data_IF_572977501895
#
_entry.id   IF_572977501895
#
_cell.length_a   1.000
_cell.length_b   1.000
_cell.length_c   1.000
_cell.angle_alpha   90.00
_cell.angle_beta   90.00
_cell.angle_gamma   90.00
#
_symmetry.space_group_name_H-M   'P 1'
#
loop_
_entity.id
_entity.type
_entity.pdbx_description
1 polymer ?
#
# COMPACT_ATOMS: atom_id res chain seq x y z
N UNK A 1 -4.95 -22.19 9.46
CA UNK A 1 -6.23 -21.93 8.53
C UNK A 1 -5.72 -21.89 7.29
N UNK A 2 -6.37 -22.46 6.63
CA UNK A 2 -6.39 -22.79 5.38
C UNK A 2 -6.91 -21.85 4.15
N UNK A 3 -5.70 -21.19 3.79
CA UNK A 3 -6.05 -20.46 2.40
C UNK A 3 -6.38 -21.34 1.45
N UNK A 4 -7.30 -22.20 1.27
CA UNK A 4 -7.58 -23.21 0.86
C UNK A 4 -8.57 -22.83 -0.40
N UNK A 5 -8.06 -22.61 -1.26
CA UNK A 5 -8.76 -22.76 -2.61
C UNK A 5 -8.00 -22.50 -4.04
N UNK A 6 -7.07 -22.91 -4.51
CA UNK A 6 -6.59 -23.15 -5.45
C UNK A 6 -6.76 -23.57 -6.83
N UNK A 7 -6.29 -22.76 -7.63
CA UNK A 7 -5.82 -23.26 -9.05
C UNK A 7 -4.73 -23.62 -9.03
N UNK A 8 -4.56 -24.81 -9.39
CA UNK A 8 -3.29 -25.21 -9.26
C UNK A 8 -2.59 -24.65 -10.61
N UNK A 9 -0.93 -24.67 -10.27
CA UNK A 9 -0.04 -24.35 -11.30
C UNK A 9 0.38 -23.21 -11.78
N UNK A 10 -0.06 -22.08 -11.19
CA UNK A 10 0.78 -20.55 -11.35
C UNK A 10 1.08 -20.03 -10.17
N UNK A 11 0.88 -20.88 -9.47
CA UNK A 11 0.95 -20.19 -7.69
C UNK A 11 2.43 -20.17 -7.22
N UNK A 12 3.63 -21.33 -7.82
CA UNK A 12 4.70 -20.86 -7.90
C UNK A 12 5.73 -20.21 -8.00
N UNK A 13 5.15 -19.04 -9.16
CA UNK A 13 5.82 -18.18 -9.74
C UNK A 13 5.47 -16.48 -9.48
N UNK A 14 4.36 -16.54 -9.03
CA UNK A 14 3.49 -15.33 -8.40
C UNK A 14 4.16 -14.87 -7.28
N UNK A 15 4.57 -15.95 -6.40
CA UNK A 15 4.80 -15.53 -5.20
C UNK A 15 6.58 -14.90 -4.81
N UNK A 16 7.66 -14.76 -5.95
CA UNK A 16 9.11 -14.59 -5.49
C UNK A 16 9.03 -12.96 -5.74
N UNK A 17 8.51 -12.74 -7.18
CA UNK A 17 8.75 -10.98 -7.68
C UNK A 17 7.86 -10.78 -8.30
N UNK A 18 7.16 -9.63 -7.39
CA UNK A 18 6.16 -8.25 -7.61
C UNK A 18 7.08 -7.06 -8.39
N UNK A 19 7.65 -7.18 -9.01
CA UNK A 19 8.36 -5.97 -9.90
C UNK A 19 7.57 -5.68 -10.95
N UNK A 20 6.64 -6.60 -11.42
CA UNK A 20 5.60 -5.95 -12.52
C UNK A 20 4.58 -5.43 -12.00
N UNK A 21 3.76 -6.13 -11.11
CA UNK A 21 2.64 -5.35 -10.45
C UNK A 21 3.31 -3.30 -9.43
N UNK A 22 4.41 -3.92 -9.30
CA UNK A 22 4.92 -2.77 -7.94
C UNK A 22 5.50 -1.47 -9.71
N UNK A 23 6.23 -2.08 -11.21
CA UNK A 23 5.87 -1.06 -12.00
C UNK A 23 4.54 -0.44 -12.41
N UNK A 24 3.35 -1.43 -12.99
CA UNK A 24 2.01 -0.90 -13.12
C UNK A 24 1.59 0.21 -12.25
N UNK A 25 1.93 0.16 -10.88
CA UNK A 25 1.25 0.81 -9.66
C UNK A 25 1.83 2.05 -9.77
N UNK A 26 3.24 2.26 -9.94
CA UNK A 26 4.30 3.26 -9.91
C UNK A 26 3.94 4.30 -10.88
N UNK A 27 3.55 3.44 -12.08
CA UNK A 27 2.95 4.43 -13.42
C UNK A 27 1.42 4.75 -13.23
N UNK A 28 0.79 4.12 -12.73
CA UNK A 28 -0.74 5.16 -12.05
C UNK A 28 -0.32 5.94 -11.52
N UNK A 29 0.50 5.83 -10.36
CA UNK A 29 0.17 6.87 -9.36
C UNK A 29 1.18 8.13 -10.18
N UNK A 30 2.28 7.79 -10.92
CA UNK A 30 2.67 9.19 -11.89
C UNK A 30 1.43 9.61 -12.66
N UNK A 31 0.93 8.71 -13.35
CA UNK A 31 -0.52 9.62 -14.31
C UNK A 31 -1.28 10.64 -13.61
N UNK A 32 -1.83 9.84 -12.30
CA UNK A 32 -2.84 10.20 -11.49
C UNK A 32 -1.76 11.72 -10.82
N UNK A 33 -0.92 11.77 -10.16
CA UNK A 33 -0.27 13.13 -9.49
C UNK A 33 -0.72 14.12 -11.11
N UNK A 34 0.07 13.76 -12.14
CA UNK A 34 0.24 14.51 -13.67
C UNK A 34 -1.16 14.98 -13.95
N UNK A 35 -2.43 13.84 -13.54
CA UNK A 35 -3.84 14.14 -14.28
C UNK A 35 -4.29 15.45 -12.93
N UNK A 36 -4.14 15.60 -11.90
CA UNK A 36 -4.59 15.90 -11.05
C UNK A 36 -3.95 17.58 -10.73
N UNK A 37 -4.53 18.85 -11.00
CA UNK A 37 -4.40 19.63 -10.69
C UNK A 37 -4.01 20.09 -9.20
N UNK A 38 -3.11 20.74 -9.08
CA UNK A 38 -2.40 20.91 -7.42
C UNK A 38 -2.11 19.44 -6.48
N UNK A 39 -2.20 18.41 -7.09
CA UNK A 39 -1.87 17.15 -6.14
C UNK A 39 -0.89 17.27 -5.06
N UNK A 40 0.41 18.09 -5.74
CA UNK A 40 1.35 17.57 -4.77
C UNK A 40 0.96 18.31 -3.83
N UNK A 41 0.09 19.45 -3.41
CA UNK A 41 0.28 20.85 -2.34
C UNK A 41 -1.40 19.68 -1.31
N UNK A 42 -1.73 18.55 -1.83
CA UNK A 42 -2.75 17.88 -0.96
C UNK A 42 -2.65 17.13 -0.01
N UNK A 43 -3.12 17.31 1.02
CA UNK A 43 -2.71 16.31 2.39
C UNK A 43 -3.09 14.88 1.96
N UNK A 44 -2.41 13.84 2.62
CA UNK A 44 -2.47 12.58 2.37
C UNK A 44 -3.64 12.18 3.86
N UNK A 45 -4.26 10.47 4.06
CA UNK A 45 -4.59 10.32 5.31
C UNK A 45 -3.70 10.65 6.31
N UNK A 46 -1.99 10.93 6.14
CA UNK A 46 -1.50 11.27 7.40
C UNK A 46 -1.38 12.81 7.86
N UNK A 47 -2.14 13.26 9.31
CA UNK A 47 -2.65 14.68 9.35
C UNK A 47 -1.00 15.46 8.98
N UNK A 48 -0.81 16.82 8.24
CA UNK A 48 0.24 17.84 7.93
C UNK A 48 1.35 16.75 6.64
N UNK A 49 0.93 15.55 6.72
CA UNK A 49 2.09 15.45 5.54
C UNK A 49 1.25 15.23 3.66
N UNK A 50 1.97 16.19 3.00
CA UNK A 50 1.59 16.26 1.91
C UNK A 50 1.83 15.22 0.53
N UNK A 51 1.13 15.14 -0.23
CA UNK A 51 1.10 14.16 -1.38
C UNK A 51 2.71 14.26 -1.89
N UNK A 52 3.72 15.66 -2.16
CA UNK A 52 5.09 15.97 -2.62
C UNK A 52 5.76 15.07 -1.18
N UNK A 53 5.38 15.21 -0.27
CA UNK A 53 6.31 14.56 0.97
C UNK A 53 5.85 13.44 1.01
N UNK A 54 4.71 13.06 0.84
CA UNK A 54 4.88 11.35 0.77
C UNK A 54 5.53 10.41 -0.61
N UNK A 55 5.49 11.23 -1.86
CA UNK A 55 6.02 10.80 -2.52
C UNK A 55 7.91 10.46 -2.54
N UNK A 56 8.02 11.98 -1.95
CA UNK A 56 9.45 12.04 -1.75
C UNK A 56 10.10 10.64 -0.93
N UNK A 57 9.71 10.45 0.50
CA UNK A 57 9.33 9.32 1.03
C UNK A 57 9.44 7.80 0.64
N UNK A 58 8.50 7.91 -0.47
CA UNK A 58 8.79 6.64 -1.19
C UNK A 58 9.71 6.35 -1.89
N UNK A 59 10.46 7.75 -2.62
CA UNK A 59 11.22 7.31 -3.27
C UNK A 59 12.37 6.81 -2.52
N UNK A 60 12.66 7.71 -1.47
CA UNK A 60 14.12 7.29 -0.43
C UNK A 60 13.63 6.27 0.07
N UNK A 61 12.61 5.54 0.77
CA UNK A 61 12.81 4.38 0.83
C UNK A 61 13.14 3.29 -0.09
N UNK A 62 12.29 3.51 -1.40
CA UNK A 62 13.19 2.55 -2.21
C UNK A 62 14.81 2.53 -2.86
N UNK A 63 15.50 4.04 -2.55
CA UNK A 63 16.73 3.81 -3.36
C UNK A 63 17.37 3.42 -1.64
N UNK A 64 17.02 3.14 -0.73
CA UNK A 64 17.90 2.39 0.59
C UNK A 64 18.50 1.32 0.42
N UNK A 65 19.44 0.96 0.46
CA UNK A 65 20.35 -0.26 0.95
C UNK A 65 19.56 -0.72 1.89
N UNK A 66 20.08 -2.39 1.96
CA UNK A 66 19.38 -3.31 3.00
C UNK A 66 19.38 -2.81 4.97
N UNK A 67 20.68 -1.96 4.51
CA UNK A 67 21.11 -1.51 6.08
C UNK A 67 20.14 -0.68 6.60
N UNK A 68 19.95 0.74 5.74
CA UNK A 68 19.15 1.66 6.20
C UNK A 68 17.73 1.39 5.89
N UNK A 69 16.92 0.24 5.67
CA UNK A 69 15.78 -0.23 5.63
C UNK A 69 15.86 -1.35 7.37
N UNK A 70 17.26 -1.79 7.75
CA UNK A 70 17.04 -2.21 9.03
C UNK A 70 16.49 -1.04 9.92
N UNK A 71 17.80 -0.18 9.74
CA UNK A 71 17.90 1.05 10.62
C UNK A 71 16.58 2.16 11.13
N UNK A 72 15.74 2.36 9.77
CA UNK A 72 14.36 2.13 9.59
C UNK A 72 13.55 2.19 10.80
N UNK A 73 13.49 0.37 10.67
CA UNK A 73 12.69 -0.49 11.82
C UNK A 73 13.44 -0.17 13.17
N UNK A 74 14.39 0.73 13.64
CA UNK A 74 14.42 0.70 14.81
C UNK A 74 14.48 2.15 15.33
N UNK A 75 13.63 2.73 15.02
CA UNK A 75 12.82 4.21 14.98
C UNK A 75 14.18 5.15 14.93
N UNK A 76 14.75 5.12 14.10
CA UNK A 76 15.47 6.11 13.52
C UNK A 76 14.40 7.34 12.62
N UNK A 77 14.40 8.38 13.08
CA UNK A 77 13.63 9.26 12.41
C UNK A 77 14.40 9.61 11.28
N UNK A 78 13.50 9.96 9.91
CA UNK A 78 14.69 9.62 8.68
C UNK A 78 14.29 11.18 8.06
N UNK A 79 14.81 11.94 7.92
CA UNK A 79 15.07 12.48 6.89
C UNK A 79 15.28 12.48 5.28
N UNK A 80 14.63 12.83 3.93
CA UNK A 80 14.39 12.31 2.93
C UNK A 80 16.45 12.59 2.85
N UNK A 81 16.73 11.40 1.80
CA UNK A 81 17.58 11.63 1.23
C UNK A 81 18.15 12.48 0.83
N UNK A 82 19.60 13.13 0.99
CA UNK A 82 19.71 14.60 0.50
C UNK A 82 19.75 14.73 -0.91
N UNK A 83 19.77 13.83 -2.12
CA UNK A 83 19.55 13.85 -3.33
C UNK A 83 17.83 13.65 -3.87
N UNK A 84 17.13 13.13 -2.78
CA UNK A 84 16.08 12.85 -3.64
C UNK A 84 15.23 14.20 -2.93
N UNK A 85 15.68 15.10 -1.88
CA UNK A 85 15.11 16.23 -1.50
C UNK A 85 15.88 17.64 -2.08
N UNK A 86 16.69 17.43 -2.77
CA UNK A 86 16.88 18.07 -4.19
C UNK A 86 16.38 17.97 -5.15
N UNK A 87 15.44 17.35 -5.33
CA UNK A 87 14.95 16.62 -6.74
C UNK A 87 13.30 17.59 -6.72
N UNK A 88 13.72 18.70 -7.79
CA UNK A 88 12.11 19.74 -8.03
C UNK A 88 10.81 18.77 -8.41
N UNK A 89 9.91 19.37 -7.42
CA UNK A 89 9.01 18.56 -7.41
C UNK A 89 7.94 18.36 -8.27
N UNK A 90 8.49 19.14 -10.07
CA UNK A 90 7.82 18.86 -10.83
C UNK A 90 8.45 17.62 -11.67
N UNK A 91 9.49 17.27 -11.27
CA UNK A 91 10.16 16.17 -11.83
C UNK A 91 10.13 14.92 -10.94
N UNK A 92 9.33 14.84 -9.92
CA UNK A 92 9.15 13.71 -8.58
C UNK A 92 8.37 12.33 -9.78
N UNK A 93 7.12 12.67 -10.53
CA UNK A 93 7.00 11.93 -11.52
C UNK A 93 7.61 11.13 -12.44
N UNK A 94 8.27 11.93 -13.10
CA UNK A 94 9.44 11.65 -14.37
C UNK A 94 10.45 10.54 -13.56
N UNK A 95 10.48 10.50 -12.15
CA UNK A 95 11.63 9.95 -11.13
C UNK A 95 10.87 8.65 -10.81
N UNK A 96 9.63 8.96 -10.93
CA UNK A 96 8.92 7.36 -10.65
C UNK A 96 8.26 6.65 -11.87
N UNK A 97 8.29 6.76 -12.57
CA UNK A 97 8.22 6.63 -14.60
C UNK A 97 9.80 5.49 -14.55
N UNK A 98 10.93 6.23 -14.24
CA UNK A 98 12.46 5.64 -14.52
C UNK A 98 12.47 4.21 -13.69
N UNK A 99 11.62 4.05 -12.14
CA UNK A 99 11.92 3.68 -11.53
C UNK A 99 11.24 2.34 -12.02
N UNK A 100 9.72 2.81 -12.48
CA UNK A 100 8.76 1.84 -12.87
C UNK A 100 9.12 0.92 -14.01
N UNK A 101 9.79 1.86 -15.08
CA UNK A 101 11.07 1.42 -16.39
C UNK A 101 11.86 -0.10 -15.72
N UNK A 102 12.33 0.68 -14.36
CA UNK A 102 13.56 -0.61 -14.16
C UNK A 102 13.01 -1.56 -13.30
N UNK A 103 12.23 -1.60 -12.62
CA UNK A 103 11.18 -2.33 -12.18
C UNK A 103 10.44 -3.20 -13.16
N UNK A 104 10.27 -3.23 -14.33
CA UNK A 104 9.67 -3.50 -15.94
C UNK A 104 10.58 -4.89 -16.64
N UNK A 105 12.39 -4.04 -16.53
CA UNK A 105 12.91 -5.04 -17.12
C UNK A 105 13.14 -6.53 -16.23
N UNK A 106 13.38 -7.29 -17.17
CA UNK A 106 13.07 -8.44 -16.49
C UNK A 106 14.24 -8.96 -15.55
N UNK A 107 14.90 -8.41 -15.47
CA UNK A 107 16.14 -9.35 -14.24
C UNK A 107 15.57 -8.22 -12.60
N UNK A 108 14.61 -7.31 -12.53
CA UNK A 108 14.70 -6.60 -11.45
C UNK A 108 14.16 -7.49 -10.32
N UNK A 109 13.97 -7.43 -9.27
CA UNK A 109 13.43 -7.99 -8.20
C UNK A 109 12.55 -7.16 -7.44
N UNK A 110 11.53 -7.48 -7.07
CA UNK A 110 10.59 -6.52 -5.94
C UNK A 110 10.19 -7.51 -4.76
N UNK A 111 10.34 -7.58 -3.58
CA UNK A 111 9.96 -8.75 -2.50
C UNK A 111 8.30 -7.60 -2.45
N UNK A 112 7.63 -8.85 -1.27
CA UNK A 112 6.52 -8.70 -0.93
C UNK A 112 6.52 -6.91 -0.37
N UNK A 113 7.63 -7.03 0.68
CA UNK A 113 7.46 -5.51 1.07
C UNK A 113 7.86 -4.43 0.84
N UNK A 114 8.56 -4.53 -0.34
CA UNK A 114 8.63 -2.85 -0.93
C UNK A 114 7.71 -2.87 -1.62
N UNK A 115 7.07 -3.96 -2.65
CA UNK A 115 5.48 -3.90 -3.30
C UNK A 115 4.44 -3.23 -2.23
N UNK A 116 4.48 -3.77 -0.99
CA UNK A 116 3.91 -3.22 0.28
C UNK A 116 3.96 -2.12 0.12
N UNK A 117 5.43 -1.76 0.71
CA UNK A 117 5.40 0.47 0.79
C UNK A 117 4.95 0.94 -0.67
N UNK A 118 5.18 0.20 -2.14
CA UNK A 118 4.58 1.33 -3.10
C UNK A 118 2.82 1.01 -2.92
N UNK A 119 1.79 -0.33 -2.57
CA UNK A 119 1.09 -0.06 -2.51
C UNK A 119 -0.35 0.33 -1.69
N UNK A 120 0.76 0.28 -0.42
CA UNK A 120 0.39 1.32 0.69
C UNK A 120 0.22 2.54 0.46
N UNK A 121 1.23 3.71 -0.49
CA UNK A 121 1.53 4.74 -0.96
C UNK A 121 0.83 4.94 -1.82
N UNK A 122 0.14 4.08 -3.04
CA UNK A 122 -0.44 4.35 -3.92
C UNK A 122 -1.67 4.20 -3.35
N UNK A 123 -2.39 3.70 -2.32
CA UNK A 123 -3.76 3.59 -1.59
C UNK A 123 -3.67 4.94 -1.01
N UNK A 124 -3.32 5.39 -0.21
CA UNK A 124 -2.64 6.75 0.88
C UNK A 124 -3.30 7.90 -0.74
N UNK A 125 -2.46 7.69 -1.29
CA UNK A 125 -2.41 8.64 -2.65
C UNK A 125 -3.69 8.79 -3.62
N UNK A 126 -4.17 7.60 -3.70
CA UNK A 126 -5.38 8.08 -4.18
C UNK A 126 -6.34 8.17 -3.53
N UNK A 127 -6.93 7.96 -2.20
CA UNK A 127 -7.80 8.46 -1.11
C UNK A 127 -7.46 10.25 -1.28
N UNK A 128 -6.67 10.54 -0.98
CA UNK A 128 -6.40 11.52 -1.16
C UNK A 128 -6.53 12.42 -2.21
N UNK A 129 -6.23 11.74 -3.58
CA UNK A 129 -6.12 12.39 -5.06
C UNK A 129 -7.99 12.62 -4.95
N UNK A 130 -9.15 11.54 -4.39
CA UNK A 130 -10.50 11.31 -5.11
C UNK A 130 -10.11 10.23 -5.73
N UNK A 131 -9.11 9.14 -5.70
CA UNK A 131 -8.43 8.20 -7.10
C UNK A 131 -9.01 6.73 -6.86
N UNK A 132 -9.43 6.03 -7.48
CA UNK A 132 -9.25 4.47 -7.19
C UNK A 132 -8.47 3.96 -8.16
N UNK A 133 -7.00 3.45 -7.93
CA UNK A 133 -6.33 2.88 -8.45
C UNK A 133 -6.00 1.31 -9.11
N UNK A 134 -7.44 0.80 -8.72
CA UNK A 134 -7.72 -0.51 -8.92
C UNK A 134 -7.13 -1.48 -9.01
N UNK A 135 -6.68 -1.99 -7.61
CA UNK A 135 -5.76 -2.49 -7.59
C UNK A 135 -5.88 -4.84 -7.07
N UNK A 136 -5.42 -5.20 -7.75
CA UNK A 136 -5.32 -6.35 -7.65
C UNK A 136 -5.77 -7.04 -6.60
N UNK A 137 -7.23 -8.48 -6.41
CA UNK A 137 -7.32 -8.27 -5.45
C UNK A 137 -6.41 -9.33 -4.61
N UNK A 138 -5.65 -10.29 -5.09
CA UNK A 138 -4.59 -11.41 -5.00
C UNK A 138 -3.71 -11.06 -4.27
N UNK A 139 -3.05 -9.38 -4.86
CA UNK A 139 -1.70 -8.35 -4.65
C UNK A 139 -2.14 -7.94 -3.38
N UNK A 140 -3.60 -7.29 -3.22
CA UNK A 140 -4.11 -6.40 -1.66
C UNK A 140 -4.14 -7.85 -0.90
N UNK A 141 -4.72 -8.67 -1.16
CA UNK A 141 -4.89 -10.09 0.46
C UNK A 141 -3.23 -10.39 0.88
N UNK A 142 -2.02 -10.56 -0.73
CA UNK A 142 -0.66 -11.02 -0.10
C UNK A 142 -0.01 -9.74 1.17
N UNK A 143 -0.27 -8.74 0.24
CA UNK A 143 0.58 -7.29 1.17
C UNK A 143 -0.51 -7.52 2.75
N UNK A 144 -1.71 -7.55 2.70
CA UNK A 144 -2.53 -7.58 3.89
C UNK A 144 -2.05 -8.80 4.88
N UNK A 145 -1.39 -9.51 4.41
CA UNK A 145 -1.22 -10.75 4.88
C UNK A 145 0.61 -10.51 5.50
N UNK A 146 0.88 -10.11 4.91
CA UNK A 146 2.59 -9.48 5.03
C UNK A 146 2.64 -8.44 6.30
N UNK A 147 1.99 -7.29 5.61
CA UNK A 147 1.55 -6.71 6.88
C UNK A 147 0.74 -6.93 8.33
N UNK A 148 0.00 -8.39 8.10
CA UNK A 148 -0.52 -8.22 9.49
C UNK A 148 0.29 -9.10 10.03
N UNK A 149 1.09 -10.01 9.46
CA UNK A 149 2.65 -11.01 10.01
C UNK A 149 3.57 -9.76 10.92
N UNK A 150 3.91 -8.52 10.51
CA UNK A 150 4.47 -7.46 10.90
C UNK A 150 3.82 -6.27 11.68
N UNK A 151 2.81 -6.71 11.74
CA UNK A 151 1.91 -5.49 12.89
C UNK A 151 2.26 -5.40 14.09
N UNK A 152 2.43 -4.16 14.44
CA UNK A 152 2.52 -3.86 16.12
C UNK A 152 1.55 -4.24 16.75
N UNK A 153 1.30 -4.12 18.34
CA UNK A 153 1.02 -4.92 18.75
C UNK A 153 -0.43 -4.60 19.08
N UNK A 154 -0.55 -3.28 18.90
CA UNK A 154 -1.84 -2.54 19.01
C UNK A 154 -3.06 -3.29 17.71
N UNK A 155 -2.62 -3.51 16.27
CA UNK A 155 -3.31 -3.63 15.28
C UNK A 155 -3.31 -5.26 15.75
N UNK A 156 -2.81 -5.81 16.37
CA UNK A 156 -2.73 -7.25 16.59
C UNK A 156 -3.33 -8.17 16.69
N UNK A 157 -3.40 -6.99 18.01
CA UNK A 157 -4.74 -7.31 19.03
C UNK A 157 -6.03 -7.01 18.68
N UNK A 158 -6.08 -5.70 17.41
CA UNK A 158 -7.66 -6.09 16.50
C UNK A 158 -7.67 -7.67 15.53
N UNK A 159 -6.66 -7.69 14.94
CA UNK A 159 -6.65 -9.11 13.98
C UNK A 159 -6.65 -10.66 15.62
N UNK A 160 -6.19 -10.21 16.68
CA UNK A 160 -6.96 -11.73 17.54
C UNK A 160 -8.39 -11.54 17.74
N UNK A 161 -8.87 -10.44 17.96
CA UNK A 161 -10.02 -9.59 18.37
C UNK A 161 -11.31 -9.92 16.86
N UNK A 162 -10.77 -9.93 15.78
CA UNK A 162 -11.74 -9.40 14.54
C UNK A 162 -10.97 -10.05 13.32
N UNK A 163 -11.76 -10.64 12.26
CA UNK A 163 -11.40 -11.13 11.08
C UNK A 163 -12.00 -10.20 10.51
N UNK A 164 -10.83 -9.24 9.71
CA UNK A 164 -11.09 -8.22 8.68
C UNK A 164 -11.18 -9.00 7.76
N UNK A 165 -12.74 -8.66 6.75
CA UNK A 165 -12.97 -8.80 5.73
C UNK A 165 -13.08 -8.01 4.51
N UNK A 166 -12.60 -8.38 3.52
CA UNK A 166 -12.84 -7.53 2.14
C UNK A 166 -13.87 -8.16 1.45
N UNK A 167 -14.86 -6.67 1.47
CA UNK A 167 -15.53 -6.80 0.98
C UNK A 167 -15.95 -6.63 -0.62
N UNK A 168 -14.86 -6.46 -1.40
CA UNK A 168 -14.33 -5.99 -2.79
C UNK A 168 -13.92 -7.47 -3.07
N UNK A 169 -12.83 -8.04 -2.45
CA UNK A 169 -11.94 -8.90 -2.87
C UNK A 169 -12.45 -10.38 -1.96
N UNK A 170 -11.44 -11.17 -2.77
CA UNK A 170 -11.88 -12.89 -1.85
C UNK A 170 -10.71 -13.43 -0.99
N UNK A 171 -10.49 -11.98 0.05
CA UNK A 171 -9.52 -12.36 1.35
C UNK A 171 -10.06 -12.14 2.35
N UNK A 172 -9.42 -12.55 3.70
CA UNK A 172 -9.75 -11.98 5.11
C UNK A 172 -8.30 -12.26 5.63
N UNK A 173 -8.68 -11.75 6.91
CA UNK A 173 -6.95 -11.62 7.39
C UNK A 173 -7.33 -11.52 9.25
N UNK A 174 -7.06 -12.14 9.92
CA UNK A 174 -7.50 -12.63 11.58
C UNK A 174 -8.00 -13.50 11.98
N UNK A 175 -8.51 -13.08 13.50
CA UNK A 175 -9.77 -14.45 13.69
C UNK A 175 -10.21 -13.73 15.07
N UNK A 176 -11.81 -14.61 15.05
CA UNK A 176 -12.62 -14.07 15.77
C UNK A 176 -13.93 -13.46 14.62
N UNK A 177 -14.90 -13.15 15.04
CA UNK A 177 -16.20 -11.78 14.38
C UNK A 177 -15.39 -11.23 13.50
N UNK A 178 -16.35 -11.37 12.34
CA UNK A 178 -15.93 -10.88 10.92
C UNK A 178 -16.22 -9.52 10.86
N UNK A 179 -15.35 -8.34 10.64
CA UNK A 179 -15.60 -7.51 10.22
C UNK A 179 -15.28 -6.50 8.65
N UNK A 180 -16.24 -6.74 8.26
CA UNK A 180 -16.49 -6.03 6.50
C UNK A 180 -15.98 -4.38 6.55
N UNK A 181 -14.88 -4.57 5.26
CA UNK A 181 -14.53 -3.24 4.87
C UNK A 181 -14.19 -3.75 3.62
N UNK A 182 -13.50 -2.75 2.92
CA UNK A 182 -12.78 -2.59 1.70
C UNK A 182 -11.35 -3.05 1.86
N UNK A 183 -10.64 -3.87 0.79
CA UNK A 183 -9.35 -4.05 0.64
C UNK A 183 -8.62 -3.11 1.10
N UNK A 184 -8.46 -2.01 0.36
CA UNK A 184 -7.77 -0.79 0.57
C UNK A 184 -7.65 0.13 2.05
N UNK A 185 -9.20 -0.17 2.39
CA UNK A 185 -9.35 0.10 3.76
C UNK A 185 -8.52 -0.62 5.26
N UNK A 186 -8.70 -2.29 4.66
CA UNK A 186 -7.81 -3.31 5.66
C UNK A 186 -6.32 -2.89 5.17
N UNK A 187 -5.56 -2.73 3.59
CA UNK A 187 -4.15 -2.42 3.86
C UNK A 187 -3.81 -1.26 4.56
N UNK A 188 -4.65 -0.16 4.29
CA UNK A 188 -4.44 0.92 4.91
C UNK A 188 -4.20 1.24 6.67
N UNK A 189 -5.45 0.35 7.11
CA UNK A 189 -5.79 0.16 8.86
C UNK A 189 -4.44 -0.88 9.18
N UNK A 190 -3.77 -1.92 8.45
CA UNK A 190 -2.69 -2.85 8.58
C UNK A 190 -1.30 -1.73 8.24
N UNK A 191 -1.40 -0.68 8.05
CA UNK A 191 -0.18 -0.21 7.77
C UNK A 191 0.12 1.21 8.55
N UNK A 192 -0.99 1.70 9.46
CA UNK A 192 -1.11 2.54 9.88
C UNK A 192 -1.33 3.87 9.33
N UNK A 193 -2.32 3.71 8.14
CA UNK A 193 -2.81 4.62 7.40
C UNK A 193 -3.94 5.32 8.26
N UNK A 194 -4.48 5.78 8.67
CA UNK A 194 -6.07 6.37 9.60
C UNK A 194 -5.83 5.50 10.64
N UNK A 195 -5.83 6.31 11.53
CA UNK A 195 -6.35 6.16 13.09
C UNK A 195 -7.14 5.27 13.77
N UNK A 196 -8.30 4.52 12.86
CA UNK A 196 -9.54 4.06 13.29
C UNK A 196 -9.52 2.59 12.31
N UNK A 197 -9.88 1.70 13.19
CA UNK A 197 -10.25 0.10 12.50
C UNK A 197 -11.70 0.55 11.56
N UNK A 198 -11.35 -0.42 10.39
CA UNK A 198 -12.75 -0.34 9.24
C UNK A 198 -13.45 -0.44 10.04
N UNK A 199 -14.62 0.15 10.03
CA UNK A 199 -15.82 0.66 10.22
C UNK A 199 -16.60 -0.78 9.63
N UNK A 200 -17.55 -1.01 10.15
CA UNK A 200 -18.72 -2.06 9.87
C UNK A 200 -20.09 -0.89 9.02
N UNK A 201 -19.53 -1.16 7.98
CA UNK A 201 -20.75 -0.27 6.86
C UNK A 201 -21.88 -1.40 6.89
N UNK A 202 -22.28 -0.43 7.89
CA UNK A 202 -23.87 -1.78 7.54
C UNK A 202 -24.81 -0.93 6.42
N UNK A 203 -25.27 -2.21 5.40
CA UNK A 203 -26.23 -1.83 4.48
C UNK A 203 -27.87 -1.43 5.20
N UNK A 204 -27.62 -0.07 4.48
CA UNK A 204 -29.14 1.02 4.97
C UNK A 204 -30.25 -0.24 4.73
N UNK A 205 -30.67 -0.86 5.65
CA UNK A 205 -32.54 -1.46 5.57
C UNK A 205 -32.86 -0.53 4.51
N UNK A 206 -33.20 -0.70 3.79
CA UNK A 206 -34.40 0.00 2.13
C UNK A 206 -35.35 -0.23 3.36
N UNK A 207 -35.75 0.86 3.71
CA UNK A 207 -37.36 0.77 4.38
C UNK A 207 -38.42 0.31 3.21
N UNK A 208 -38.98 -0.75 4.06
CA UNK A 208 -40.28 -1.22 3.58
C UNK A 208 -41.27 -0.52 3.39
N UNK A 209 -41.70 -0.55 2.17
CA UNK A 209 -42.74 0.15 1.36
C UNK A 209 -44.10 -0.88 2.02
#
# INVERSE_FOLDING_TARGET
>A
LPLSNRANGADGEVTRNWARPASGLLLSLANLVESTPGALARETLRPGVTVEAALRELLTSRRWNRWQRLASRIGAQESPSPEIAAIDADRLTAVLRDDAVTLSGGSARCTIGEFGEILVAALDLGTALDADLGVDPFASGAVALDLAVRAPTARRSVLTARTLVAVDSEWQVGTGPALPATASSIVLFLAGRGGVPPRQEWPEESPST
#
